data_IF_643932808150
#
_entry.id   IF_643932808150
#
_cell.length_a   1.000
_cell.length_b   1.000
_cell.length_c   1.000
_cell.angle_alpha   90.00
_cell.angle_beta   90.00
_cell.angle_gamma   90.00
#
_symmetry.space_group_name_H-M   'P 1'
#
loop_
_entity.id
_entity.type
_entity.pdbx_description
1 polymer ?
#
# COMPACT_ATOMS: atom_id res chain seq x y z
N UNK A 1 -2.62 19.34 -9.67
CA UNK A 1 -0.46 19.50 -10.18
C UNK A 1 -0.75 19.90 -10.96
N UNK A 2 0.99 20.65 -10.98
CA UNK A 2 1.75 21.64 -12.08
C UNK A 2 2.27 20.51 -13.26
N UNK A 3 1.58 20.81 -14.81
CA UNK A 3 1.53 20.81 -15.72
C UNK A 3 3.76 19.95 -16.17
N UNK A 4 3.88 20.83 -15.77
CA UNK A 4 5.62 20.95 -15.74
C UNK A 4 6.00 19.45 -15.11
N UNK A 5 5.46 19.09 -13.97
CA UNK A 5 5.58 18.09 -13.43
C UNK A 5 4.99 16.66 -13.76
N UNK A 6 3.66 16.64 -14.50
CA UNK A 6 2.85 15.74 -15.22
C UNK A 6 4.19 15.48 -16.09
N UNK A 7 4.66 16.35 -16.99
CA UNK A 7 5.76 16.02 -18.99
C UNK A 7 6.99 15.68 -17.91
N UNK A 8 7.88 15.59 -16.79
CA UNK A 8 8.95 15.58 -16.42
C UNK A 8 8.48 13.93 -15.85
N UNK A 9 7.27 13.47 -15.35
CA UNK A 9 7.04 12.28 -14.96
C UNK A 9 6.18 11.35 -15.85
N UNK A 10 6.10 11.93 -16.95
CA UNK A 10 5.69 11.17 -18.41
C UNK A 10 4.14 10.45 -18.20
N UNK A 11 3.52 11.70 -17.32
CA UNK A 11 1.99 11.11 -16.88
C UNK A 11 1.09 11.53 -17.17
N UNK A 12 -0.09 11.67 -17.48
CA UNK A 12 -1.47 12.54 -17.38
C UNK A 12 -1.57 12.46 -15.90
N UNK A 13 -3.06 13.13 -15.48
CA UNK A 13 -3.39 13.58 -14.37
C UNK A 13 -3.69 12.31 -13.72
N UNK A 14 -4.99 11.49 -14.65
CA UNK A 14 -5.36 10.35 -14.15
C UNK A 14 -4.37 9.35 -13.48
N UNK A 15 -3.51 8.93 -14.11
CA UNK A 15 -2.23 8.03 -13.85
C UNK A 15 -1.52 8.65 -12.32
N UNK A 16 -1.50 9.88 -12.19
CA UNK A 16 -0.55 10.68 -11.00
C UNK A 16 -0.91 10.36 -10.32
N UNK A 17 -2.53 10.59 -10.39
CA UNK A 17 -4.14 10.68 -9.43
C UNK A 17 -4.06 9.06 -8.40
N UNK A 18 -4.02 7.95 -9.38
CA UNK A 18 -3.86 6.48 -8.96
C UNK A 18 -2.65 6.30 -8.17
N UNK A 19 -1.50 6.87 -8.86
CA UNK A 19 -0.03 6.14 -7.98
C UNK A 19 -0.38 6.92 -7.01
N UNK A 20 -0.41 8.59 -6.90
CA UNK A 20 -0.34 9.17 -5.28
C UNK A 20 -1.53 8.29 -4.49
N UNK A 21 -2.83 7.80 -5.09
CA UNK A 21 -3.57 7.26 -3.93
C UNK A 21 -3.22 5.83 -3.81
N UNK A 22 -2.48 4.99 -4.31
CA UNK A 22 -1.64 3.89 -4.10
C UNK A 22 -0.70 4.28 -3.05
N UNK A 23 0.12 5.19 -3.38
CA UNK A 23 1.55 5.82 -2.33
C UNK A 23 0.68 5.99 -0.79
N UNK A 24 -0.37 6.96 -0.97
CA UNK A 24 -1.18 7.54 0.07
C UNK A 24 -1.40 5.89 0.95
N UNK A 25 -1.92 5.03 0.33
CA UNK A 25 -2.62 3.65 1.26
C UNK A 25 -1.19 3.04 1.98
N UNK A 26 -0.03 2.74 1.40
CA UNK A 26 0.74 2.29 1.86
C UNK A 26 1.52 3.47 3.07
N UNK A 27 1.60 4.66 2.63
CA UNK A 27 1.97 5.26 3.79
C UNK A 27 0.86 5.42 5.30
N UNK A 28 -0.42 5.21 4.90
CA UNK A 28 -1.57 5.29 5.71
C UNK A 28 -1.51 4.07 6.68
N UNK A 29 -0.93 3.20 5.36
CA UNK A 29 -1.42 1.82 6.46
C UNK A 29 0.24 1.70 7.25
N UNK A 30 1.49 2.09 7.05
CA UNK A 30 2.76 2.23 7.60
C UNK A 30 2.90 2.96 8.97
N UNK A 31 1.70 3.91 9.10
CA UNK A 31 1.35 4.71 10.05
C UNK A 31 0.14 4.22 10.89
N UNK A 32 0.04 3.13 10.38
CA UNK A 32 -1.14 2.73 11.55
C UNK A 32 -2.49 3.13 11.28
N UNK A 33 -2.89 4.02 10.66
CA UNK A 33 -3.93 4.92 10.40
C UNK A 33 -5.33 4.23 9.99
N UNK A 34 -4.67 3.32 8.66
CA UNK A 34 -5.54 2.59 7.91
C UNK A 34 -5.57 1.06 8.24
N UNK A 35 -6.04 0.06 8.77
CA UNK A 35 -5.89 -1.44 8.52
C UNK A 35 -5.60 -1.95 7.01
N UNK A 36 -4.96 -3.24 6.93
CA UNK A 36 -4.58 -3.40 5.90
C UNK A 36 -5.81 -3.40 4.50
N UNK A 37 -7.37 -4.11 5.09
CA UNK A 37 -8.25 -4.38 3.98
C UNK A 37 -8.61 -2.62 3.92
N UNK A 38 -8.54 -1.55 4.87
CA UNK A 38 -8.72 -0.38 4.04
C UNK A 38 -7.99 0.52 3.02
N UNK A 39 -6.53 -0.17 3.54
CA UNK A 39 -5.64 0.59 2.40
C UNK A 39 -5.67 0.04 1.21
N UNK A 40 -5.56 -1.28 1.04
CA UNK A 40 -6.25 -2.24 -0.01
C UNK A 40 -7.10 -1.52 -0.84
N UNK A 41 -8.41 -1.40 -0.09
CA UNK A 41 -9.51 -0.41 -0.84
C UNK A 41 -8.60 0.71 -1.35
N UNK A 42 -8.04 1.67 -0.68
CA UNK A 42 -7.80 2.67 -1.06
C UNK A 42 -6.86 2.74 -2.35
N UNK A 43 -5.83 1.84 -1.99
CA UNK A 43 -4.83 1.27 -2.99
C UNK A 43 -5.53 0.72 -4.43
N UNK A 44 -6.68 0.18 -4.48
CA UNK A 44 -7.81 0.40 -5.37
C UNK A 44 -7.25 -1.21 -5.92
N UNK A 45 -6.75 -2.40 -5.09
CA UNK A 45 -6.49 -3.35 -5.43
C UNK A 45 -6.96 -4.55 -4.66
N UNK A 46 -6.78 -5.90 -4.65
CA UNK A 46 -7.05 -6.74 -3.40
C UNK A 46 -6.01 -6.59 -2.42
N UNK A 47 -6.98 -7.16 -1.14
CA UNK A 47 -6.22 -7.33 -0.01
C UNK A 47 -4.61 -7.94 0.21
N UNK A 48 -4.99 -9.04 -0.27
CA UNK A 48 -3.84 -10.43 -0.09
C UNK A 48 -2.17 -9.45 -1.28
N UNK A 49 -2.84 -8.90 -2.29
CA UNK A 49 -2.11 -8.03 -3.07
C UNK A 49 -1.31 -6.95 -2.44
N UNK A 50 -2.10 -6.55 -1.25
CA UNK A 50 -1.24 -5.32 -1.03
C UNK A 50 -0.55 -4.98 -0.08
N UNK A 51 -0.79 -6.62 0.84
CA UNK A 51 0.17 -6.70 1.99
C UNK A 51 1.11 -7.28 1.69
N UNK A 52 1.62 -8.19 0.41
CA UNK A 52 2.35 -8.87 -0.01
C UNK A 52 3.16 -7.89 -0.84
N UNK A 53 2.33 -6.77 -1.09
CA UNK A 53 3.69 -5.44 -1.78
C UNK A 53 4.26 -4.85 -0.95
N UNK A 54 3.17 -4.53 -0.06
CA UNK A 54 3.49 -3.86 1.64
C UNK A 54 4.53 -4.36 2.28
N UNK A 55 4.81 -5.86 2.25
CA UNK A 55 6.03 -6.67 2.83
C UNK A 55 6.92 -6.65 2.01
N UNK A 56 6.70 -6.42 0.44
CA UNK A 56 7.94 -6.22 -0.14
C UNK A 56 8.82 -4.85 -0.24
N UNK A 57 7.93 -3.64 0.25
CA UNK A 57 8.34 -1.88 0.23
C UNK A 57 9.24 -2.19 2.13
N UNK A 58 8.65 -3.37 2.78
CA UNK A 58 9.43 -3.48 4.05
C UNK A 58 8.20 -2.87 5.15
N UNK A 59 7.18 -2.28 4.73
CA UNK A 59 6.51 -2.21 5.58
C UNK A 59 5.63 -3.61 6.61
N UNK A 60 6.51 -2.89 7.93
CA UNK A 60 6.11 -3.79 8.59
C UNK A 60 4.43 -3.71 9.41
N UNK A 61 3.84 -4.53 8.77
CA UNK A 61 2.30 -4.80 9.22
C UNK A 61 1.96 -5.82 10.08
N UNK A 62 2.84 -6.98 10.47
CA UNK A 62 2.11 -8.07 11.57
C UNK A 62 3.16 -7.32 12.62
N UNK A 63 2.36 -7.43 13.61
CA UNK A 63 3.05 -7.25 15.02
C UNK A 63 4.09 -8.31 15.54
N UNK A 64 3.85 -9.40 14.78
CA UNK A 64 4.07 -10.90 15.07
C UNK A 64 5.50 -11.32 15.10
N UNK A 65 6.49 -11.70 15.93
CA UNK A 65 7.69 -12.52 15.43
C UNK A 65 7.07 -13.57 14.64
N UNK A 66 8.44 -13.94 13.66
CA UNK A 66 7.58 -15.29 12.45
C UNK A 66 7.12 -16.30 13.16
N UNK A 67 7.28 -16.59 14.34
CA UNK A 67 6.59 -17.86 14.89
C UNK A 67 4.76 -17.83 15.20
N UNK A 68 4.88 -16.54 15.41
CA UNK A 68 2.66 -16.18 15.78
C UNK A 68 2.14 -16.28 14.15
N UNK A 69 3.06 -15.43 13.42
CA UNK A 69 2.18 -15.85 12.12
C UNK A 69 2.34 -16.89 11.12
N UNK A 70 3.36 -18.13 11.81
CA UNK A 70 3.25 -19.38 11.15
C UNK A 70 1.86 -20.56 12.12
N UNK A 71 1.44 -19.70 13.43
CA UNK A 71 0.39 -20.52 13.94
C UNK A 71 -0.80 -19.86 13.64
N UNK A 72 -0.99 -18.56 13.33
CA UNK A 72 -2.37 -18.39 12.16
C UNK A 72 -2.68 -18.70 11.11
N UNK A 73 -1.56 -19.19 10.07
CA UNK A 73 -1.79 -19.96 8.85
C UNK A 73 -1.93 -21.18 8.94
N UNK A 74 -2.09 -21.92 9.99
CA UNK A 74 -2.46 -23.41 9.82
C UNK A 74 -3.80 -23.52 10.72
N UNK A 75 -4.33 -22.49 10.93
CA UNK A 75 -5.86 -22.13 11.48
C UNK A 75 -6.83 -22.20 10.29
#
# INVERSE_FOLDING_TARGET
>A
MPEEILLAAQMDTQRMGNEMRKLAAFELFAQRRLSGGKAAQLAGIPRISFLLEAGRRGIEWLPYDTEELSKELQE
#
